data_IF_061682640151
#
_entry.id   IF_061682640151
#
_cell.length_a   1.000
_cell.length_b   1.000
_cell.length_c   1.000
_cell.angle_alpha   90.00
_cell.angle_beta   90.00
_cell.angle_gamma   90.00
#
_symmetry.space_group_name_H-M   'P 1'
#
loop_
_entity.id
_entity.type
_entity.pdbx_description
1 polymer ?
#
# COMPACT_ATOMS: atom_id res chain seq x y z
N UNK A 1 -6.39 -22.68 0.09
CA UNK A 1 -5.87 -24.04 0.38
C UNK A 1 -6.56 -24.77 1.76
N UNK A 2 -7.03 -24.63 3.23
CA UNK A 2 -8.00 -25.50 4.02
C UNK A 2 -9.77 -25.50 2.98
N UNK A 3 -9.95 -24.67 2.40
CA UNK A 3 -11.51 -25.26 1.65
C UNK A 3 -11.20 -26.55 0.66
N UNK A 4 -10.34 -26.68 0.17
CA UNK A 4 -9.87 -27.78 -0.80
C UNK A 4 -9.40 -28.81 -0.14
N UNK A 5 -8.44 -29.00 0.89
CA UNK A 5 -8.57 -29.98 1.74
C UNK A 5 -9.95 -30.21 2.40
N UNK A 6 -10.34 -29.47 2.58
CA UNK A 6 -12.40 -29.90 3.10
C UNK A 6 -12.88 -30.49 2.33
N UNK A 7 -12.85 -30.06 1.04
CA UNK A 7 -13.70 -30.61 -0.07
C UNK A 7 -13.34 -31.97 -0.15
N UNK A 8 -11.70 -32.28 -0.74
CA UNK A 8 -11.38 -33.32 -0.57
C UNK A 8 -11.68 -34.23 0.27
N UNK A 9 -11.40 -33.61 1.62
CA UNK A 9 -12.01 -35.02 2.81
C UNK A 9 -13.56 -35.01 2.76
N UNK A 10 -14.42 -34.25 2.32
CA UNK A 10 -15.29 -34.78 1.70
C UNK A 10 -16.33 -35.52 0.60
N UNK A 11 -14.85 -35.41 -0.11
CA UNK A 11 -15.41 -36.54 -1.56
C UNK A 11 -14.89 -37.79 -0.98
N UNK A 12 -13.92 -38.04 0.49
CA UNK A 12 -13.58 -39.72 0.84
C UNK A 12 -15.02 -40.03 1.34
N UNK A 13 -15.71 -38.95 1.69
CA UNK A 13 -17.87 -39.66 2.24
C UNK A 13 -18.29 -40.37 1.25
N UNK A 14 -17.98 -40.42 -0.17
CA UNK A 14 -18.58 -40.65 -1.19
C UNK A 14 -18.49 -42.48 -1.51
N UNK A 15 -17.49 -42.92 -0.81
CA UNK A 15 -16.60 -44.57 -0.37
C UNK A 15 -18.15 -45.04 0.44
N UNK A 16 -18.31 -45.93 -0.43
CA UNK A 16 -19.39 -47.08 0.33
C UNK A 16 -18.65 -47.81 1.12
N UNK A 17 -19.71 -47.74 2.61
CA UNK A 17 -19.12 -47.98 4.06
C UNK A 17 -18.05 -47.96 4.73
N UNK A 18 -16.71 -46.96 3.73
CA UNK A 18 -16.33 -46.85 4.71
C UNK A 18 -15.98 -45.39 4.68
N UNK A 19 -16.68 -44.95 3.94
CA UNK A 19 -16.15 -43.34 3.39
C UNK A 19 -17.16 -42.36 4.99
N UNK A 20 -18.04 -42.99 5.77
CA UNK A 20 -19.11 -42.22 6.42
C UNK A 20 -17.96 -41.89 7.49
N UNK A 21 -17.14 -43.04 8.18
CA UNK A 21 -16.58 -43.53 9.36
C UNK A 21 -15.08 -42.90 9.38
N UNK A 22 -14.56 -42.65 8.25
CA UNK A 22 -13.29 -41.56 7.37
C UNK A 22 -13.32 -40.62 7.88
N UNK A 23 -14.84 -39.53 7.31
CA UNK A 23 -15.38 -38.30 7.69
C UNK A 23 -15.52 -38.07 8.79
N UNK A 24 -15.80 -38.86 9.74
CA UNK A 24 -16.86 -38.54 11.10
C UNK A 24 -15.12 -38.38 12.19
N UNK A 25 -14.57 -39.97 11.89
CA UNK A 25 -12.69 -39.74 12.34
C UNK A 25 -12.15 -38.29 11.94
N UNK A 26 -11.75 -37.67 10.42
CA UNK A 26 -11.40 -36.39 9.64
C UNK A 26 -12.32 -35.50 10.22
N UNK A 27 -13.53 -35.70 10.84
CA UNK A 27 -14.54 -33.79 11.08
C UNK A 27 -13.72 -32.97 12.30
N UNK A 28 -12.90 -33.49 13.49
CA UNK A 28 -12.07 -32.76 14.35
C UNK A 28 -11.32 -31.70 13.37
N UNK A 29 -10.81 -32.29 12.36
CA UNK A 29 -9.64 -31.31 11.58
C UNK A 29 -9.91 -30.56 10.76
N UNK A 30 -11.47 -30.85 9.67
CA UNK A 30 -12.02 -29.96 9.46
C UNK A 30 -12.60 -28.84 10.48
N UNK A 31 -13.24 -29.16 11.37
CA UNK A 31 -13.44 -28.00 11.89
C UNK A 31 -11.93 -27.13 12.26
N UNK A 32 -11.41 -27.67 12.39
CA UNK A 32 -9.78 -26.91 12.86
C UNK A 32 -9.69 -25.93 11.95
N UNK A 33 -9.32 -26.28 10.63
CA UNK A 33 -9.24 -25.83 9.37
C UNK A 33 -10.04 -24.54 9.07
N UNK A 34 -11.57 -24.91 9.42
CA UNK A 34 -12.64 -24.08 9.55
C UNK A 34 -12.28 -22.65 10.22
N UNK A 35 -12.12 -23.16 11.12
CA UNK A 35 -10.83 -21.74 12.42
C UNK A 35 -10.08 -21.29 11.68
N UNK A 36 -9.28 -22.02 11.40
CA UNK A 36 -8.08 -21.11 10.43
C UNK A 36 -8.72 -20.73 9.03
N UNK A 37 -9.62 -20.73 8.48
CA UNK A 37 -10.02 -20.31 7.23
C UNK A 37 -10.40 -18.76 7.90
N UNK A 38 -11.75 -19.13 8.94
CA UNK A 38 -12.22 -17.60 9.58
C UNK A 38 -11.15 -16.58 9.82
N UNK A 39 -10.19 -17.59 10.56
CA UNK A 39 -9.04 -16.93 10.96
C UNK A 39 -8.04 -15.69 10.37
N UNK A 40 -7.59 -16.91 9.31
CA UNK A 40 -6.93 -15.99 8.28
C UNK A 40 -7.77 -15.39 7.14
N UNK A 41 -9.23 -15.63 7.11
CA UNK A 41 -9.95 -14.73 6.12
C UNK A 41 -9.99 -13.52 6.78
N UNK A 42 -10.17 -12.88 8.23
CA UNK A 42 -10.41 -11.71 8.93
C UNK A 42 -9.35 -11.42 8.88
N UNK A 43 -7.82 -11.92 8.95
CA UNK A 43 -6.93 -11.04 9.17
C UNK A 43 -6.04 -10.69 7.51
N UNK A 44 -6.49 -11.41 6.77
CA UNK A 44 -6.23 -11.32 5.12
C UNK A 44 -7.26 -10.12 4.90
N UNK A 45 -8.54 -9.92 4.70
CA UNK A 45 -9.46 -8.97 4.40
C UNK A 45 -8.79 -7.74 5.30
N UNK A 46 -8.56 -7.78 6.70
CA UNK A 46 -7.60 -6.62 7.09
C UNK A 46 -6.28 -6.20 7.02
N UNK A 47 -5.07 -7.58 6.52
CA UNK A 47 -4.29 -7.10 5.50
C UNK A 47 -4.24 -6.21 4.25
N UNK A 48 -5.22 -6.85 3.68
CA UNK A 48 -5.73 -7.08 2.21
C UNK A 48 -5.53 -4.95 2.29
N UNK A 49 -6.28 -4.02 2.70
CA UNK A 49 -6.37 -3.08 2.61
C UNK A 49 -4.62 -1.98 3.17
N UNK A 50 -3.88 -2.99 3.94
CA UNK A 50 -2.58 -2.41 4.01
C UNK A 50 -1.31 -2.69 3.27
N UNK A 51 -1.79 -3.87 2.48
CA UNK A 51 -1.14 -4.28 1.47
C UNK A 51 -0.58 -3.39 0.38
N UNK A 52 -1.23 -2.79 0.03
CA UNK A 52 -1.03 -1.50 -1.11
C UNK A 52 -0.34 -0.29 -0.52
N UNK A 53 -0.25 -0.22 0.55
CA UNK A 53 0.45 0.93 0.91
C UNK A 53 2.21 0.42 1.79
N UNK A 54 1.94 -1.03 2.17
CA UNK A 54 3.20 -1.50 1.90
C UNK A 54 4.33 -1.90 0.30
N UNK A 55 3.01 -2.43 -0.74
CA UNK A 55 3.91 -2.46 -2.01
C UNK A 55 4.50 -1.21 -2.04
N UNK A 56 3.85 -0.07 -2.03
CA UNK A 56 4.19 1.33 -2.76
C UNK A 56 5.29 1.92 -1.84
N UNK A 57 4.97 1.81 -0.69
CA UNK A 57 6.08 2.42 0.37
C UNK A 57 7.45 1.73 0.60
N UNK A 58 7.48 0.32 0.42
CA UNK A 58 8.61 -0.34 0.39
C UNK A 58 9.44 -1.23 -0.81
N UNK A 59 8.91 -0.81 -1.84
CA UNK A 59 8.75 -1.34 -3.39
C UNK A 59 9.42 -3.33 -3.04
N UNK A 60 8.43 -3.72 -2.25
CA UNK A 60 8.43 -5.40 -1.90
C UNK A 60 7.30 -5.85 -2.92
N UNK A 61 7.74 -7.16 -3.20
CA UNK A 61 6.55 -7.85 -4.01
C UNK A 61 5.32 -8.75 -2.71
N UNK A 62 4.11 -8.83 -3.51
CA UNK A 62 3.02 -9.35 -3.19
C UNK A 62 3.10 -10.21 -1.63
N UNK A 63 4.02 -11.16 -1.52
CA UNK A 63 3.97 -12.18 -0.59
C UNK A 63 4.95 -11.34 0.38
N UNK A 64 5.92 -10.62 0.52
CA UNK A 64 6.58 -9.87 1.59
C UNK A 64 5.77 -8.91 1.89
N UNK A 65 5.08 -8.42 1.15
CA UNK A 65 3.84 -7.08 1.44
C UNK A 65 2.84 -7.75 1.64
N UNK A 66 2.33 -8.48 2.24
CA UNK A 66 1.60 -9.43 3.24
C UNK A 66 2.05 -9.69 4.36
N UNK A 67 2.80 -10.11 4.02
CA UNK A 67 3.48 -10.85 5.83
C UNK A 67 3.81 -10.01 6.66
N UNK A 68 4.93 -8.49 6.15
CA UNK A 68 4.65 -7.35 7.03
C UNK A 68 3.66 -6.65 7.54
N UNK A 69 2.46 -6.95 6.56
CA UNK A 69 0.99 -6.64 6.49
C UNK A 69 0.31 -6.96 7.59
N UNK A 70 0.57 -8.21 8.19
CA UNK A 70 0.12 -9.23 9.11
C UNK A 70 0.88 -8.80 10.18
N UNK A 71 2.06 -9.20 10.17
CA UNK A 71 2.64 -8.83 11.47
C UNK A 71 3.37 -7.26 12.55
N UNK A 72 2.58 -6.87 11.52
CA UNK A 72 2.02 -5.30 12.34
C UNK A 72 0.77 -5.44 12.47
N UNK A 73 -0.10 -5.95 12.06
CA UNK A 73 -1.94 -6.45 13.12
C UNK A 73 -1.37 -6.61 14.14
N UNK A 74 -0.43 -7.82 14.19
CA UNK A 74 -0.61 -8.91 14.88
C UNK A 74 0.86 -8.39 16.30
N UNK A 75 1.82 -7.58 15.60
CA UNK A 75 2.30 -7.09 16.65
C UNK A 75 2.17 -6.03 17.56
N UNK A 76 0.92 -4.83 17.51
CA UNK A 76 0.36 -3.50 17.76
C UNK A 76 -1.09 -3.96 17.85
N UNK A 77 -2.06 -4.61 18.19
CA UNK A 77 -3.24 -5.62 18.19
C UNK A 77 -4.13 -4.26 18.18
N UNK A 78 -3.71 -3.11 19.68
CA UNK A 78 -4.31 -2.23 20.05
C UNK A 78 -4.52 -0.84 19.53
N UNK A 79 -3.47 -0.62 18.90
CA UNK A 79 -2.55 0.61 17.97
C UNK A 79 -3.88 0.43 16.97
N UNK A 80 -3.46 -0.68 16.11
CA UNK A 80 -4.27 -1.05 15.00
C UNK A 80 -5.47 -1.03 15.10
N UNK A 81 -5.88 -1.27 16.09
CA UNK A 81 -7.76 -1.23 16.32
C UNK A 81 -7.88 0.09 16.49
N UNK A 82 -6.73 0.84 17.56
CA UNK A 82 -7.67 2.26 17.27
C UNK A 82 -7.77 3.23 15.97
N UNK A 83 -6.52 2.66 15.11
CA UNK A 83 -6.43 3.25 13.78
C UNK A 83 -7.20 3.25 13.22
N UNK A 84 -7.48 1.43 13.01
CA UNK A 84 -9.07 1.18 12.46
C UNK A 84 -10.07 1.83 12.54
N UNK A 85 -10.83 1.82 13.81
CA UNK A 85 -11.63 3.18 14.40
C UNK A 85 -11.55 4.00 14.01
N UNK A 86 -10.65 4.76 14.04
CA UNK A 86 -10.39 6.31 13.43
C UNK A 86 -10.55 6.45 12.05
N UNK A 87 -10.42 5.78 11.15
CA UNK A 87 -10.91 5.57 10.03
C UNK A 87 -12.26 5.17 9.70
N UNK A 88 -12.85 4.15 10.34
CA UNK A 88 -14.25 4.09 10.13
C UNK A 88 -14.66 5.34 10.22
N UNK A 89 -14.51 6.15 11.56
CA UNK A 89 -15.08 7.01 12.14
C UNK A 89 -14.92 8.68 11.37
N UNK A 90 -13.83 8.53 10.43
CA UNK A 90 -13.60 9.62 10.03
C UNK A 90 -14.34 9.55 8.53
N UNK A 91 -14.06 8.33 8.01
CA UNK A 91 -14.57 8.03 6.58
C UNK A 91 -16.07 7.84 6.69
N UNK A 92 -16.79 7.32 7.67
CA UNK A 92 -18.59 7.79 8.01
C UNK A 92 -18.65 9.16 8.05
N UNK A 93 -17.95 10.06 8.79
CA UNK A 93 -18.42 11.79 8.48
C UNK A 93 -17.84 11.91 7.15
N UNK A 94 -16.72 11.47 6.44
CA UNK A 94 -16.65 12.16 5.05
C UNK A 94 -17.67 11.61 3.78
N UNK A 95 -18.14 10.63 4.01
CA UNK A 95 -19.55 9.78 3.36
C UNK A 95 -20.56 10.32 3.76
N UNK A 96 -20.91 10.38 4.82
CA UNK A 96 -21.92 11.54 5.32
C UNK A 96 -22.13 13.12 4.32
N UNK A 97 -20.98 13.77 4.85
CA UNK A 97 -20.61 15.50 4.22
C UNK A 97 -20.87 15.15 3.00
N UNK A 98 -20.00 14.26 2.15
CA UNK A 98 -20.41 13.87 0.97
C UNK A 98 -21.29 13.83 0.32
N UNK A 99 -22.34 12.47 0.76
CA UNK A 99 -23.96 12.15 0.07
C UNK A 99 -24.57 13.27 0.85
N UNK A 100 -24.62 13.95 1.61
CA UNK A 100 -25.34 15.48 1.67
C UNK A 100 -25.24 16.40 1.03
N UNK A 101 -23.97 16.54 0.72
CA UNK A 101 -23.83 17.57 -0.30
C UNK A 101 -24.28 17.12 -1.93
N UNK A 102 -24.34 15.71 -2.29
CA UNK A 102 -24.25 15.17 -3.71
C UNK A 102 -26.30 15.38 -3.60
N UNK A 103 -26.26 15.18 -2.24
CA UNK A 103 -28.00 14.93 -1.95
C UNK A 103 -28.69 16.55 -2.34
N UNK A 104 -27.78 17.45 -1.51
CA UNK A 104 -28.80 18.85 -1.35
C UNK A 104 -28.69 19.64 -2.98
N UNK A 105 -27.54 19.16 -3.76
CA UNK A 105 -27.28 18.98 -5.25
C UNK A 105 -28.53 18.37 -5.90
N UNK A 106 -28.52 17.64 -5.75
CA UNK A 106 -30.02 16.65 -6.58
C UNK A 106 -31.17 17.37 -6.32
N UNK A 107 -31.62 17.18 -4.82
CA UNK A 107 -32.75 18.13 -4.80
C UNK A 107 -32.67 19.83 -4.62
N UNK A 108 -31.93 20.37 -5.20
CA UNK A 108 -31.92 21.59 -5.58
C UNK A 108 -32.19 21.89 -6.72
N UNK A 109 -31.66 20.97 -7.37
CA UNK A 109 -32.00 20.49 -9.19
C UNK A 109 -33.22 20.41 -9.69
N UNK A 110 -33.70 19.45 -8.62
CA UNK A 110 -34.94 18.97 -8.84
C UNK A 110 -35.92 19.66 -8.35
N UNK A 111 -35.80 20.37 -7.37
CA UNK A 111 -37.10 21.49 -6.98
C UNK A 111 -37.18 22.43 -8.14
N UNK A 112 -35.98 23.07 -8.32
CA UNK A 112 -35.77 24.25 -9.36
C UNK A 112 -36.02 24.08 -10.61
N UNK A 113 -36.02 23.10 -11.48
CA UNK A 113 -36.33 22.21 -12.19
C UNK A 113 -37.88 21.75 -12.74
N UNK A 114 -38.60 20.91 -11.13
CA UNK A 114 -39.91 20.94 -11.26
C UNK A 114 -40.73 22.19 -11.34
N UNK A 115 -40.12 23.51 -10.62
CA UNK A 115 -40.91 24.95 -10.49
C UNK A 115 -41.34 25.28 -12.10
N UNK A 116 -40.11 24.88 -12.83
CA UNK A 116 -40.55 25.64 -14.34
C UNK A 116 -40.84 24.45 -15.38
N UNK A 117 -41.03 23.19 -15.00
CA UNK A 117 -41.44 22.07 -16.05
C UNK A 117 -43.01 21.59 -15.60
N UNK A 118 -43.34 22.01 -14.57
CA UNK A 118 -44.81 21.54 -13.54
C UNK A 118 -44.91 20.54 -13.90
N UNK A 119 -46.33 19.94 -13.76
CA UNK A 119 -46.42 18.13 -13.14
C UNK A 119 -45.77 16.92 -14.95
N UNK A 120 -45.01 17.49 -15.67
CA UNK A 120 -44.66 16.60 -16.55
C UNK A 120 -43.38 16.48 -15.59
N UNK A 121 -42.49 17.14 -14.89
CA UNK A 121 -41.55 16.82 -14.42
C UNK A 121 -41.78 15.95 -13.30
N UNK A 122 -42.83 15.68 -12.09
CA UNK A 122 -43.39 14.61 -11.46
C UNK A 122 -43.94 13.29 -11.75
N UNK A 123 -43.69 13.39 -13.42
CA UNK A 123 -43.90 12.22 -13.72
C UNK A 123 -42.55 11.60 -14.33
N UNK A 124 -41.81 12.36 -14.62
CA UNK A 124 -40.32 11.70 -14.93
C UNK A 124 -39.45 11.33 -13.87
N UNK A 125 -39.81 12.39 -12.64
CA UNK A 125 -38.80 11.70 -11.44
C UNK A 125 -39.76 10.49 -10.56
N UNK A 126 -41.17 10.54 -10.92
CA UNK A 126 -41.33 9.18 -10.53
C UNK A 126 -40.94 8.24 -10.86
N UNK A 127 -40.58 8.13 -12.19
CA UNK A 127 -40.00 7.23 -12.85
C UNK A 127 -38.57 6.74 -12.87
N UNK A 128 -37.87 8.13 -12.84
CA UNK A 128 -36.29 8.05 -12.23
C UNK A 128 -36.17 7.62 -10.24
N UNK A 129 -37.14 7.99 -9.69
CA UNK A 129 -36.83 7.55 -7.91
C UNK A 129 -37.24 5.91 -8.24
N UNK A 130 -38.43 5.31 -8.88
CA UNK A 130 -39.00 4.08 -8.69
C UNK A 130 -38.22 3.06 -8.85
N UNK A 131 -36.92 3.29 -9.43
CA UNK A 131 -35.76 2.28 -9.27
C UNK A 131 -35.93 1.08 -10.41
N UNK A 132 -36.16 -0.76 -9.59
CA UNK A 132 -36.83 -1.90 -9.88
C UNK A 132 -37.66 -1.53 -10.40
N UNK A 133 -38.93 -0.54 -9.73
CA UNK A 133 -40.42 -0.14 -10.70
C UNK A 133 -40.35 0.69 -11.18
N UNK A 134 -38.84 1.24 -11.68
CA UNK A 134 -39.30 2.22 -13.08
C UNK A 134 -39.23 1.80 -14.39
N UNK A 135 -38.76 0.59 -14.66
CA UNK A 135 -38.85 -0.21 -15.91
C UNK A 135 -40.39 0.26 -16.59
N UNK A 136 -41.43 -0.04 -15.17
CA UNK A 136 -43.07 -0.24 -15.59
C UNK A 136 -43.46 0.90 -16.01
N UNK A 137 -42.85 1.61 -15.15
CA UNK A 137 -43.16 3.15 -15.10
C UNK A 137 -43.01 4.07 -16.17
N UNK A 138 -41.37 3.97 -17.32
CA UNK A 138 -41.55 4.26 -18.26
C UNK A 138 -41.81 3.59 -19.07
N UNK A 139 -42.52 2.78 -19.32
CA UNK A 139 -43.49 2.46 -20.34
C UNK A 139 -44.92 2.98 -19.88
N UNK A 140 -45.52 3.54 -18.97
CA UNK A 140 -46.31 4.70 -19.19
C UNK A 140 -46.28 5.47 -19.25
N UNK A 141 -44.97 6.97 -19.90
CA UNK A 141 -44.60 7.56 -20.11
C UNK A 141 -45.02 7.95 -22.09
N UNK A 142 -45.83 8.19 -22.40
CA UNK A 142 -46.13 8.72 -23.68
C UNK A 142 -45.58 8.77 -24.45
N UNK A 143 -44.78 10.43 -24.53
CA UNK A 143 -43.97 10.95 -25.13
C UNK A 143 -42.77 10.49 -25.32
N UNK A 144 -42.07 10.23 -26.43
CA UNK A 144 -40.68 9.87 -26.34
C UNK A 144 -39.85 10.62 -25.94
N UNK A 145 -39.66 11.83 -26.22
CA UNK A 145 -38.98 13.16 -25.55
C UNK A 145 -38.78 12.79 -24.36
N UNK A 146 -40.21 12.87 -23.39
CA UNK A 146 -40.05 12.49 -21.38
C UNK A 146 -38.88 11.35 -21.23
N UNK A 147 -39.17 10.25 -22.25
CA UNK A 147 -38.65 8.66 -22.37
C UNK A 147 -37.09 9.36 -21.98
N UNK A 148 -36.73 9.84 -22.99
CA UNK A 148 -35.47 10.50 -23.20
C UNK A 148 -34.79 11.30 -22.18
N UNK A 149 -35.64 12.20 -21.45
CA UNK A 149 -35.62 13.11 -20.70
C UNK A 149 -35.01 12.12 -19.18
N UNK A 150 -36.39 11.08 -18.97
CA UNK A 150 -35.86 10.12 -18.22
C UNK A 150 -34.88 9.27 -17.96
N UNK A 151 -34.54 8.94 -18.83
CA UNK A 151 -33.26 7.97 -19.26
C UNK A 151 -31.37 9.10 -19.06
N UNK A 152 -31.42 9.65 -19.71
CA UNK A 152 -30.22 10.87 -19.02
C UNK A 152 -30.31 11.47 -17.98
N UNK A 153 -31.30 11.74 -17.45
CA UNK A 153 -31.77 11.72 -15.67
C UNK A 153 -30.59 11.00 -14.76
N UNK A 154 -31.63 9.70 -15.14
CA UNK A 154 -31.30 8.33 -14.72
C UNK A 154 -29.43 8.26 -14.94
N UNK A 155 -28.99 8.59 -15.95
CA UNK A 155 -27.34 8.72 -16.44
C UNK A 155 -26.37 9.48 -15.44
N UNK A 156 -27.42 10.55 -14.98
CA UNK A 156 -26.42 12.03 -14.14
C UNK A 156 -26.43 11.30 -12.84
N UNK A 157 -28.00 10.72 -12.47
CA UNK A 157 -28.31 10.22 -10.85
C UNK A 157 -26.50 8.94 -10.86
N UNK A 158 -26.53 8.03 -11.26
CA UNK A 158 -25.99 7.41 -11.37
C UNK A 158 -24.39 7.74 -11.78
N UNK A 159 -23.97 8.75 -12.13
CA UNK A 159 -22.56 9.12 -12.66
C UNK A 159 -22.21 9.86 -11.29
N UNK A 160 -23.38 10.57 -10.41
CA UNK A 160 -23.01 11.13 -9.47
C UNK A 160 -22.90 10.09 -8.38
N UNK A 161 -23.89 9.05 -7.77
CA UNK A 161 -23.48 8.05 -7.18
C UNK A 161 -21.98 7.42 -7.61
N UNK A 162 -21.55 6.90 -8.55
CA UNK A 162 -20.46 6.69 -8.74
C UNK A 162 -18.82 7.66 -8.26
N UNK A 163 -19.49 8.87 -9.02
CA UNK A 163 -18.57 10.14 -8.11
C UNK A 163 -18.44 9.96 -6.72
N UNK A 164 -19.66 9.87 -5.81
CA UNK A 164 -19.65 9.98 -4.72
C UNK A 164 -18.80 8.55 -3.76
N UNK A 165 -18.98 7.53 -4.80
CA UNK A 165 -18.50 6.14 -4.40
C UNK A 165 -17.19 6.21 -4.05
N UNK A 166 -16.76 6.98 -5.74
CA UNK A 166 -14.67 7.07 -5.97
C UNK A 166 -14.32 8.03 -4.95
N UNK A 167 -15.07 8.68 -3.95
CA UNK A 167 -14.14 10.03 -3.30
C UNK A 167 -14.37 8.94 -1.93
N UNK A 168 -15.48 8.17 -1.48
CA UNK A 168 -14.94 6.76 -0.42
C UNK A 168 -13.89 6.08 -0.79
N UNK A 169 -13.46 5.65 -1.80
CA UNK A 169 -12.68 4.46 -1.89
C UNK A 169 -11.46 5.64 -1.87
N UNK A 170 -11.29 6.73 -2.48
CA UNK A 170 -10.13 7.38 -2.34
C UNK A 170 -9.93 7.75 -1.13
N UNK A 171 -10.76 8.05 -0.54
CA UNK A 171 -9.96 8.09 1.19
C UNK A 171 -9.91 7.08 1.47
N UNK A 172 -10.85 5.84 1.67
CA UNK A 172 -9.80 4.48 2.57
C UNK A 172 -8.81 4.35 2.19
N UNK A 173 -8.28 4.16 0.63
CA UNK A 173 -6.54 4.37 -0.18
C UNK A 173 -5.85 5.23 0.78
N UNK A 174 -5.92 6.53 1.04
CA UNK A 174 -5.10 7.72 1.68
C UNK A 174 -5.34 7.48 3.20
N UNK A 175 -6.24 6.85 3.49
CA UNK A 175 -6.22 6.53 5.22
C UNK A 175 -5.46 5.16 5.52
N UNK A 176 -5.85 4.20 4.11
CA UNK A 176 -5.04 3.00 4.64
C UNK A 176 -3.54 3.24 4.69
N UNK A 177 -2.56 4.33 3.83
CA UNK A 177 -1.29 4.63 3.78
C UNK A 177 -0.80 5.51 4.54
N UNK A 178 -1.80 6.35 5.45
CA UNK A 178 -1.21 6.92 6.72
C UNK A 178 -1.52 6.08 7.81
N UNK A 179 -2.14 4.97 8.04
CA UNK A 179 -2.71 4.04 8.78
C UNK A 179 -1.03 2.85 8.71
N UNK A 180 -0.54 2.64 7.82
CA UNK A 180 0.56 1.97 7.46
C UNK A 180 1.73 2.50 8.16
N UNK A 181 2.27 4.21 7.73
CA UNK A 181 2.92 4.27 8.30
C UNK A 181 3.31 4.88 9.45
N UNK A 182 1.95 5.08 10.55
CA UNK A 182 1.33 5.06 11.80
C UNK A 182 2.14 3.09 12.69
N UNK A 183 1.91 2.47 12.04
CA UNK A 183 2.17 1.14 12.21
C UNK A 183 3.20 0.82 12.61
N UNK A 184 4.07 1.13 11.02
CA UNK A 184 5.74 0.64 10.66
C UNK A 184 6.51 1.51 11.77
N UNK A 185 5.73 2.86 11.96
CA UNK A 185 6.50 3.96 12.73
C UNK A 185 7.11 3.41 14.50
N UNK A 186 5.50 2.75 14.33
CA UNK A 186 5.25 2.25 16.05
C UNK A 186 6.24 0.63 16.54
N UNK A 187 6.08 -0.11 15.36
CA UNK A 187 6.66 -1.29 15.44
C UNK A 187 8.29 -1.30 14.96
N UNK A 188 8.49 -0.81 14.09
CA UNK A 188 9.86 -0.86 12.95
C UNK A 188 10.96 0.11 13.81
N UNK A 189 10.19 1.53 14.17
CA UNK A 189 10.89 2.80 14.55
C UNK A 189 10.98 3.15 12.78
N UNK A 190 10.25 3.15 11.99
CA UNK A 190 10.77 3.45 10.86
C UNK A 190 10.18 5.10 10.68
N UNK A 191 10.77 5.87 9.79
CA UNK A 191 10.57 7.58 9.73
C UNK A 191 9.08 7.21 8.53
N UNK A 192 7.89 8.38 8.84
CA UNK A 192 6.68 8.28 8.19
C UNK A 192 7.32 8.92 6.51
N UNK A 193 8.67 9.33 6.73
CA UNK A 193 8.86 10.19 5.02
C UNK A 193 9.79 9.08 4.21
N UNK A 194 10.20 7.95 5.09
CA UNK A 194 11.33 6.79 4.43
C UNK A 194 10.64 6.05 3.19
N UNK A 195 10.10 6.50 2.13
CA UNK A 195 9.26 5.60 1.31
C UNK A 195 10.70 5.16 0.29
N UNK A 196 9.91 4.28 -0.21
CA UNK A 196 11.02 3.95 -1.76
C UNK A 196 10.66 4.51 -2.89
N UNK A 197 12.01 5.11 -3.35
CA UNK A 197 11.92 5.41 -4.93
C UNK A 197 12.40 4.63 -5.85
N UNK A 198 11.88 4.36 -6.72
CA UNK A 198 12.59 3.59 -8.15
C UNK A 198 13.28 4.24 -8.43
N UNK A 199 14.55 4.68 -8.34
CA UNK A 199 15.32 5.27 -9.46
C UNK A 199 15.21 4.15 -10.65
N UNK A 200 14.71 5.46 -11.49
CA UNK A 200 14.75 5.03 -12.97
C UNK A 200 16.56 4.71 -13.58
N UNK A 201 16.57 3.65 -14.45
CA UNK A 201 17.59 3.49 -15.24
C UNK A 201 18.60 4.29 -15.30
N UNK A 202 17.95 5.47 -15.99
CA UNK A 202 18.73 6.34 -16.53
C UNK A 202 19.17 7.51 -15.44
N UNK A 203 19.18 6.94 -13.91
CA UNK A 203 19.55 8.21 -12.87
C UNK A 203 20.60 7.05 -12.05
N UNK A 204 20.69 5.87 -12.55
CA UNK A 204 21.74 4.45 -12.30
C UNK A 204 23.10 4.83 -13.07
N UNK A 205 22.59 4.99 -14.77
CA UNK A 205 23.64 5.58 -15.52
C UNK A 205 24.48 6.79 -14.96
N UNK A 206 23.98 7.92 -14.55
CA UNK A 206 24.06 8.97 -14.61
C UNK A 206 24.92 8.97 -12.87
N UNK A 207 24.64 8.48 -11.86
CA UNK A 207 25.00 8.52 -10.79
C UNK A 207 26.11 7.30 -10.88
N UNK A 208 26.30 6.36 -11.43
CA UNK A 208 27.52 5.71 -12.08
C UNK A 208 28.92 6.48 -12.78
N UNK A 209 28.20 7.19 -13.71
CA UNK A 209 29.12 8.57 -13.95
C UNK A 209 29.63 9.44 -13.22
N UNK A 210 28.81 9.70 -12.42
CA UNK A 210 29.29 10.42 -11.50
C UNK A 210 30.32 9.99 -10.86
N UNK A 211 30.49 8.89 -10.36
CA UNK A 211 31.31 8.35 -9.35
C UNK A 211 32.55 7.92 -10.20
N UNK A 212 32.51 7.80 -11.61
CA UNK A 212 33.80 7.47 -12.34
C UNK A 212 33.79 8.95 -12.90
N UNK A 213 33.54 9.91 -12.92
CA UNK A 213 33.92 11.04 -12.57
C UNK A 213 34.95 11.55 -12.23
N UNK A 214 34.08 11.43 -10.93
CA UNK A 214 34.90 11.97 -9.42
C UNK A 214 36.09 10.83 -8.85
N UNK A 215 36.23 9.86 -9.43
CA UNK A 215 36.97 9.13 -9.21
C UNK A 215 38.40 9.25 -10.32
N UNK A 216 38.14 9.56 -11.49
CA UNK A 216 39.42 10.15 -12.69
C UNK A 216 39.59 11.24 -12.30
N UNK A 217 38.82 12.16 -11.65
CA UNK A 217 39.56 13.54 -11.27
C UNK A 217 40.20 13.38 -10.01
N UNK A 218 40.25 12.67 -9.25
CA UNK A 218 40.99 12.35 -7.96
C UNK A 218 41.98 11.87 -8.37
N UNK A 219 41.96 10.68 -9.77
CA UNK A 219 43.17 9.83 -9.81
C UNK A 219 43.88 10.82 -10.51
N UNK A 220 43.70 11.80 -11.37
CA UNK A 220 44.24 13.31 -12.29
C UNK A 220 44.81 14.25 -11.07
N UNK A 221 44.23 14.43 -10.26
CA UNK A 221 45.06 15.33 -9.20
C UNK A 221 46.42 14.54 -9.05
N UNK A 222 46.01 13.43 -8.27
CA UNK A 222 47.46 12.55 -7.88
C UNK A 222 48.44 12.64 -8.75
N UNK A 223 48.01 12.09 -9.90
CA UNK A 223 49.01 12.47 -11.07
C UNK A 223 49.55 13.59 -11.62
N UNK A 224 49.31 14.42 -11.63
CA UNK A 224 49.31 16.02 -11.72
C UNK A 224 50.45 16.65 -10.76
N UNK A 225 50.38 16.24 -9.65
CA UNK A 225 50.80 16.33 -8.09
C UNK A 225 52.17 16.01 -8.40
N UNK A 226 52.82 14.80 -9.30
CA UNK A 226 53.43 13.88 -8.97
C UNK A 226 54.60 14.43 -10.53
N UNK A 227 54.10 14.98 -11.52
CA UNK A 227 54.45 15.53 -12.27
C UNK A 227 55.22 16.74 -12.83
N UNK A 228 54.73 18.22 -11.41
CA UNK A 228 55.02 19.27 -10.78
C UNK A 228 56.62 19.18 -10.98
N UNK A 229 57.41 18.59 -10.79
CA UNK A 229 58.37 19.05 -9.75
C UNK A 229 59.94 17.99 -10.56
N UNK A 230 60.35 18.53 -11.37
CA UNK A 230 61.82 18.10 -12.02
C UNK A 230 61.96 19.06 -13.49
N UNK A 231 62.53 20.08 -12.73
CA UNK A 231 63.91 20.67 -14.01
C UNK A 231 64.82 21.84 -13.06
N UNK A 232 65.60 21.63 -12.30
CA UNK A 232 67.45 22.17 -12.29
C UNK A 232 67.68 23.77 -12.36
N UNK A 233 68.19 24.43 -11.81
CA UNK A 233 70.11 23.53 -11.57
C UNK A 233 70.79 23.72 -10.35
N UNK A 234 71.74 22.20 -10.54
CA UNK A 234 72.76 22.30 -9.52
C UNK A 234 73.56 23.48 -8.57
N UNK A 235 74.21 23.04 -7.51
CA UNK A 235 75.41 23.20 -6.84
C UNK A 235 75.97 22.15 -6.29
N UNK A 236 76.52 21.60 -6.40
CA UNK A 236 77.38 20.90 -5.90
C UNK A 236 77.68 20.27 -4.22
N UNK A 237 78.20 19.67 -3.80
CA UNK A 237 78.22 18.07 -3.32
C UNK A 237 79.52 18.11 -1.36
N UNK A 238 78.50 16.73 -0.91
CA UNK A 238 79.40 15.72 -0.02
C UNK A 238 78.89 15.51 1.34
N UNK A 239 78.14 14.49 2.16
CA UNK A 239 79.30 13.04 2.56
C UNK A 239 78.15 12.34 2.32
N UNK A 240 78.08 11.38 1.78
CA UNK A 240 77.80 9.90 2.89
C UNK A 240 79.04 9.37 3.97
N UNK A 241 78.66 8.23 4.58
CA UNK A 241 77.75 7.07 4.68
C UNK A 241 77.40 6.19 5.86
N UNK A 242 76.63 5.28 5.52
CA UNK A 242 76.23 4.30 6.08
C UNK A 242 76.13 3.91 7.37
N UNK A 243 75.00 2.93 8.41
CA UNK A 243 75.22 1.29 8.05
C UNK A 243 73.77 0.84 8.65
N UNK A 244 73.92 -0.67 8.51
CA UNK A 244 72.57 -1.69 9.00
C UNK A 244 72.32 -1.89 9.93
N UNK A 245 71.09 -3.30 9.62
CA UNK A 245 70.55 -3.04 11.39
C UNK A 245 71.26 -4.45 11.72
N UNK A 246 70.15 -5.44 12.04
CA UNK A 246 68.98 -5.65 13.27
C UNK A 246 69.66 -6.88 14.87
N UNK A 247 68.56 -6.88 15.72
CA UNK A 247 68.31 -8.29 16.90
C UNK A 247 67.98 -7.80 17.98
N UNK A 248 66.65 -8.13 17.67
CA UNK A 248 65.95 -9.15 18.76
C UNK A 248 66.40 -9.54 20.21
N UNK A 249 65.36 -9.92 21.18
CA UNK A 249 64.01 -9.23 22.18
C UNK A 249 64.52 -9.69 23.44
N UNK A 250 64.03 -9.83 24.84
CA UNK A 250 63.80 -10.04 25.80
C UNK A 250 62.92 -9.30 26.99
N UNK A 251 62.59 -10.51 27.79
CA UNK A 251 61.26 -10.63 28.54
C UNK A 251 61.64 -10.01 30.43
N UNK A 252 60.51 -9.65 30.63
CA UNK A 252 60.30 -9.88 32.09
C UNK A 252 61.07 -9.21 33.52
N UNK A 253 60.05 -7.85 34.05
CA UNK A 253 59.95 -8.21 35.30
C UNK A 253 61.00 -7.71 36.49
N UNK A 254 60.74 -7.97 37.13
CA UNK A 254 59.81 -6.33 38.52
C UNK A 254 60.40 -5.53 39.19
N UNK A 255 59.31 -4.76 39.54
CA UNK A 255 59.54 -3.93 41.12
C UNK A 255 58.75 -2.52 41.43
N UNK A 256 58.12 -2.34 42.65
CA UNK A 256 57.42 -3.29 43.92
C UNK A 256 57.19 -1.99 44.51
N UNK A 257 55.95 -1.95 45.53
CA UNK A 257 55.75 -0.57 46.68
C UNK A 257 55.64 0.71 46.49
N UNK A 258 55.10 1.73 47.22
CA UNK A 258 54.09 1.44 48.04
C UNK A 258 52.48 2.29 47.66
#
# INVERSE_FOLDING_TARGET
FFVACNIIGGLFGQIKYIGEIAVAIGFPLAILSGFLIIFIGIIGVIGFFLMFPTISAEGSDAFDAMSRAYSYVISKPKHFISLFLGIIICGTIFAIFVSLAACLIMQTSFYTVGFGMGEKFESIKAVVVGGAYGKAQMASLGLLSMKFTALMLMIYIVLIKVAVGSLVVAFAGSASTIAYFLLRKDVDGTDINDVYIEEKEGEEEKREEEKEETKVETEKVETKATEGKQTAPEEKPKEKPKEKPPEEPGESSPEKQT
#
